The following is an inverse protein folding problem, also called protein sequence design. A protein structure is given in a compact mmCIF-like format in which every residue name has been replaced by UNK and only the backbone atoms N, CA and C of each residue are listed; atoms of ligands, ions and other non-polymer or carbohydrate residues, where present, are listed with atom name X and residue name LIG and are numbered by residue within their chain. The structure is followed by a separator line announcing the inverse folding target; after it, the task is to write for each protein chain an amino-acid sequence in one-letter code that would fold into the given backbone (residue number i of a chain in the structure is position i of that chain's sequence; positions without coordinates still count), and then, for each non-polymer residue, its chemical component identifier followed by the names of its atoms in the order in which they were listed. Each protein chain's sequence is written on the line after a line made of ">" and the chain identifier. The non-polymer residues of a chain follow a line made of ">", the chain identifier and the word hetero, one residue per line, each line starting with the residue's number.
data_IF_007865001668
#
_entry.id   IF_007865001668
#
_cell.length_a   1.000
_cell.length_b   1.000
_cell.length_c   1.000
_cell.angle_alpha   90.00
_cell.angle_beta   90.00
_cell.angle_gamma   90.00
#
_symmetry.space_group_name_H-M   'P 1'
#
loop_
_entity.id
_entity.type
_entity.pdbx_description
1 polymer ?
#
# COMPACT_ATOMS: atom_id res chain seq x y z
N UNK A 1 5.47 2.02 -14.20
CA UNK A 1 4.48 0.52 -14.17
C UNK A 1 2.83 0.93 -13.35
N UNK A 2 2.16 0.09 -13.70
CA UNK A 2 0.67 0.20 -12.97
C UNK A 2 0.81 -0.70 -12.38
N UNK A 3 0.79 -0.83 -10.68
CA UNK A 3 0.75 -1.86 -10.17
C UNK A 3 -0.77 -2.10 -9.73
N UNK A 4 -1.42 -3.40 -9.88
CA UNK A 4 -2.77 -3.05 -9.52
C UNK A 4 -3.19 -4.49 -8.21
N UNK A 5 -3.96 -3.94 -7.24
CA UNK A 5 -4.10 -4.30 -5.66
C UNK A 5 -5.72 -5.17 -5.85
N UNK A 6 -6.02 -5.24 -6.87
CA UNK A 6 -7.19 -6.53 -6.93
C UNK A 6 -7.52 -7.83 -6.04
N UNK A 7 -5.99 -8.06 -6.26
CA UNK A 7 -5.52 -9.17 -5.20
C UNK A 7 -6.41 -8.97 -3.80
N UNK A 8 -6.49 -8.07 -3.61
CA UNK A 8 -7.14 -7.62 -1.82
C UNK A 8 -8.43 -8.13 -1.63
N UNK A 9 -9.06 -8.08 -3.14
CA UNK A 9 -10.83 -7.67 -2.64
C UNK A 9 -11.33 -8.89 -2.21
N UNK A 10 -11.12 -10.09 -1.90
CA UNK A 10 -11.32 -10.89 -0.85
C UNK A 10 -11.52 -10.31 0.53
N UNK A 11 -10.47 -9.60 1.03
CA UNK A 11 -10.04 -9.21 1.93
C UNK A 11 -11.01 -7.92 2.86
N UNK A 12 -11.49 -7.17 1.52
CA UNK A 12 -11.86 -5.98 1.73
C UNK A 12 -13.85 -5.96 1.74
N UNK A 13 -14.37 -7.21 1.13
CA UNK A 13 -15.76 -7.43 0.37
C UNK A 13 -16.32 -7.08 -1.01
N UNK A 14 -17.28 -7.71 -0.94
CA UNK A 14 -17.62 -7.20 -2.76
C UNK A 14 -18.36 -5.92 -2.64
N UNK A 15 -19.09 -5.17 -1.60
CA UNK A 15 -19.45 -4.12 -1.70
C UNK A 15 -18.57 -3.11 -1.02
N UNK A 16 -17.23 -2.62 -0.54
CA UNK A 16 -16.55 -2.22 -0.24
C UNK A 16 -15.83 -1.03 -1.03
N UNK A 17 -15.73 0.10 -0.94
CA UNK A 17 -15.23 1.41 -2.03
C UNK A 17 -13.85 1.39 -1.53
N UNK A 18 -12.64 0.78 -1.83
CA UNK A 18 -11.17 1.58 -1.85
C UNK A 18 -10.74 2.07 -3.12
N UNK A 19 -10.35 2.99 -2.31
CA UNK A 19 -9.50 3.97 -3.53
C UNK A 19 -7.69 4.64 -3.03
N UNK A 20 -7.04 4.45 -3.30
CA UNK A 20 -5.41 4.78 -3.20
C UNK A 20 -4.85 5.51 -4.37
N UNK A 21 -4.18 6.45 -4.22
CA UNK A 21 -2.69 6.85 -5.39
C UNK A 21 -1.65 6.06 -4.92
N UNK A 22 -1.00 5.57 -5.86
CA UNK A 22 0.34 4.39 -5.69
C UNK A 22 1.30 5.41 -6.73
N UNK A 23 2.39 5.40 -5.49
CA UNK A 23 3.59 5.52 -6.95
C UNK A 23 4.91 5.24 -6.27
N UNK A 24 5.63 5.10 -7.32
CA UNK A 24 6.83 3.51 -6.81
C UNK A 24 8.22 4.32 -7.73
N UNK A 25 8.73 4.34 -7.29
CA UNK A 25 10.02 4.75 -7.61
C UNK A 25 11.30 3.97 -7.13
N UNK A 26 11.37 2.36 -7.93
CA UNK A 26 11.89 1.18 -7.15
C UNK A 26 13.46 0.72 -8.54
N UNK A 27 14.80 0.60 -7.86
CA UNK A 27 15.69 0.25 -8.26
C UNK A 27 15.67 -1.36 -7.81
N UNK A 28 15.73 -2.55 -8.49
CA UNK A 28 16.29 -3.70 -8.43
C UNK A 28 17.67 -4.10 -9.02
N UNK A 29 17.97 -4.76 -7.99
CA UNK A 29 19.64 -5.02 -8.46
C UNK A 29 19.82 -6.57 -7.40
N UNK A 30 21.06 -6.97 -8.25
CA UNK A 30 21.54 -8.08 -7.59
C UNK A 30 21.11 -9.26 -7.99
N UNK A 31 21.58 -10.89 -6.86
CA UNK A 31 20.88 -11.72 -7.73
C UNK A 31 19.56 -12.02 -8.06
N UNK A 32 18.96 -12.78 -8.15
CA UNK A 32 17.51 -13.16 -8.28
C UNK A 32 16.56 -13.79 -7.41
N UNK A 33 17.20 -14.49 -6.46
CA UNK A 33 17.46 -15.43 -5.66
C UNK A 33 17.60 -14.68 -4.20
N UNK A 34 17.83 -13.27 -4.45
CA UNK A 34 18.32 -12.22 -3.45
C UNK A 34 18.28 -11.15 -3.80
N UNK A 35 17.51 -10.49 -4.32
CA UNK A 35 17.63 -8.95 -4.71
C UNK A 35 17.35 -7.86 -3.97
N UNK A 36 18.66 -6.94 -4.28
CA UNK A 36 18.52 -5.38 -3.64
C UNK A 36 17.54 -4.72 -4.00
N UNK A 37 16.57 -4.29 -3.44
CA UNK A 37 15.57 -3.32 -3.91
C UNK A 37 15.64 -1.60 -3.25
N UNK A 38 16.20 -0.81 -4.01
CA UNK A 38 16.25 0.37 -3.55
C UNK A 38 15.63 1.33 -3.97
N UNK A 39 15.56 2.67 -2.97
CA UNK A 39 13.81 3.21 -3.44
C UNK A 39 12.74 3.35 -2.56
N UNK A 40 11.49 3.95 -3.06
CA UNK A 40 10.09 4.55 -2.33
C UNK A 40 8.87 3.97 -3.10
N UNK A 41 8.34 3.28 -2.32
CA UNK A 41 6.63 2.77 -2.81
C UNK A 41 6.26 4.00 -1.54
N UNK A 42 5.14 4.86 -1.96
CA UNK A 42 4.33 5.27 -1.64
C UNK A 42 2.62 5.20 -1.86
N UNK A 43 2.22 4.60 -0.81
CA UNK A 43 0.49 4.79 -0.71
C UNK A 43 0.15 6.01 -0.39
N UNK A 44 -0.83 7.18 -0.67
CA UNK A 44 -1.55 8.12 0.12
C UNK A 44 -2.90 8.08 -0.97
N UNK A 45 -3.77 8.88 -0.30
CA UNK A 45 -4.98 9.26 -0.40
C UNK A 45 -5.92 8.16 -0.31
N UNK A 46 -5.52 7.23 0.72
CA UNK A 46 -6.17 5.99 0.98
C UNK A 46 -7.59 6.51 1.46
N UNK A 47 -9.04 6.00 1.10
CA UNK A 47 -10.16 6.04 1.42
C UNK A 47 -10.64 4.17 1.28
N UNK A 48 -11.33 3.75 2.60
CA UNK A 48 -11.61 2.69 2.94
C UNK A 48 -13.41 2.82 2.98
N UNK A 49 -13.99 2.43 2.13
CA UNK A 49 -15.56 2.27 2.90
C UNK A 49 -16.23 1.05 2.55
N UNK A 50 -16.59 0.31 3.88
CA UNK A 50 -17.40 -0.99 3.51
C UNK A 50 -18.73 -0.47 4.28
N UNK A 51 -19.65 -1.42 3.49
CA UNK A 51 -21.22 -1.33 4.03
C UNK A 51 -21.80 -2.16 5.22
N UNK A 52 -20.56 -3.60 5.74
CA UNK A 52 -20.29 -4.54 6.44
C UNK A 52 -18.88 -4.44 7.12
N UNK A 53 -18.40 -3.71 6.78
CA UNK A 53 -16.55 -3.37 7.61
C UNK A 53 -16.57 -3.00 8.39
N UNK A 54 -16.58 -3.08 10.00
CA UNK A 54 -16.03 -2.67 10.69
C UNK A 54 -14.99 -1.43 10.88
N UNK A 55 -14.37 -1.24 9.82
CA UNK A 55 -13.15 -0.23 9.64
C UNK A 55 -13.23 0.50 8.84
N UNK A 56 -13.44 1.80 8.79
CA UNK A 56 -14.00 3.16 7.81
C UNK A 56 -12.58 3.48 7.74
N UNK A 57 -12.13 4.13 6.78
CA UNK A 57 -10.21 4.98 6.50
C UNK A 57 -11.00 6.34 5.84
N UNK A 58 -10.88 7.23 6.31
CA UNK A 58 -10.85 8.31 5.89
C UNK A 58 -10.06 8.98 4.95
N UNK A 59 -8.94 8.98 5.29
CA UNK A 59 -7.47 9.06 5.12
C UNK A 59 -6.29 8.18 5.60
N UNK A 60 -5.64 8.14 4.29
CA UNK A 60 -4.22 7.26 4.94
C UNK A 60 -3.14 7.03 4.35
N UNK A 61 -1.93 7.29 4.65
CA UNK A 61 -0.42 6.81 3.85
C UNK A 61 0.18 6.36 4.23
N UNK A 62 0.95 5.21 3.24
CA UNK A 62 2.43 4.46 3.73
C UNK A 62 3.18 4.79 3.06
N UNK A 63 4.03 4.84 3.55
CA UNK A 63 5.59 4.83 2.84
C UNK A 63 6.28 4.03 3.27
N UNK A 64 6.98 3.08 2.41
CA UNK A 64 8.10 2.42 2.32
C UNK A 64 9.16 2.82 1.78
N UNK A 65 10.15 2.51 2.28
CA UNK A 65 11.60 2.72 1.73
C UNK A 65 12.58 1.85 1.75
N UNK A 66 13.07 1.38 0.71
CA UNK A 66 13.50 -0.04 0.62
C UNK A 66 15.21 0.42 0.38
N UNK A 67 16.14 -0.24 1.15
CA UNK A 67 17.57 0.10 1.63
C UNK A 67 18.52 -1.18 1.21
N UNK A 68 18.08 -1.90 -0.08
CA UNK A 68 18.83 -3.61 -0.44
C UNK A 68 18.07 -4.58 0.33
N UNK A 69 18.29 -5.14 1.28
CA UNK A 69 17.67 -6.08 1.67
C UNK A 69 16.78 -5.87 2.48
N UNK A 70 16.29 -4.70 3.16
CA UNK A 70 15.78 -3.53 4.42
C UNK A 70 15.04 -3.66 3.60
N UNK A 71 13.90 -2.87 4.75
CA UNK A 71 12.92 -1.85 4.18
C UNK A 71 12.29 -1.27 5.36
N UNK A 72 11.96 -0.07 5.50
CA UNK A 72 11.45 1.23 7.02
C UNK A 72 9.58 1.05 6.21
N UNK A 73 8.96 0.42 7.19
CA UNK A 73 7.71 0.98 6.98
C UNK A 73 6.73 2.03 7.68
N UNK A 74 6.47 3.01 7.64
CA UNK A 74 5.61 4.20 7.97
C UNK A 74 4.48 4.10 7.39
N UNK A 75 3.13 3.94 8.55
CA UNK A 75 2.16 4.23 8.48
C UNK A 75 1.52 5.05 8.73
N UNK A 76 0.09 5.95 8.76
CA UNK A 76 0.20 6.49 9.56
C UNK A 76 -2.20 6.75 8.83
N UNK A 77 -2.59 5.71 9.52
CA UNK A 77 -4.39 5.76 9.20
C UNK A 77 -5.34 6.43 10.17
N UNK A 78 -6.00 7.43 9.69
CA UNK A 78 -7.12 7.82 9.81
C UNK A 78 -8.39 7.47 9.76
N UNK A 79 -8.96 7.02 10.59
CA UNK A 79 -10.27 6.65 10.99
C UNK A 79 -11.59 7.18 11.44
N UNK A 80 -12.38 7.00 11.12
CA UNK A 80 -13.92 7.85 12.09
C UNK A 80 -13.46 7.89 13.36
N UNK A 81 -13.96 9.13 13.90
CA UNK A 81 -14.37 8.87 15.20
C UNK A 81 -15.33 8.03 15.82
#
# INVERSE_FOLDING_TARGET
>A
STFHLDFLAPLIGEYSLFKANMNTDLALSGDVMHPKVNGQFLIDQMKLQGEVTPIDINSGQVVINFKGHQADLDAGIITPD
#
